data_IF_858535490633
#
_entry.id   IF_858535490633
#
_cell.length_a   1.000
_cell.length_b   1.000
_cell.length_c   1.000
_cell.angle_alpha   90.00
_cell.angle_beta   90.00
_cell.angle_gamma   90.00
#
_symmetry.space_group_name_H-M   'P 1'
#
loop_
_entity.id
_entity.type
_entity.pdbx_description
1 polymer ?
#
# COMPACT_ATOMS: atom_id res chain seq x y z
N UNK A 1 22.37 -31.84 -57.08
CA UNK A 1 23.40 -30.73 -56.83
C UNK A 1 22.35 -29.44 -56.09
N UNK A 2 22.66 -29.14 -54.83
CA UNK A 2 23.61 -29.23 -53.87
C UNK A 2 22.73 -28.94 -52.26
N UNK A 3 23.15 -29.99 -51.36
CA UNK A 3 23.18 -30.11 -50.23
C UNK A 3 23.44 -28.95 -49.36
N UNK A 4 22.39 -28.31 -48.35
CA UNK A 4 23.88 -26.89 -47.69
C UNK A 4 23.76 -28.00 -45.95
N UNK A 5 24.40 -28.74 -45.47
CA UNK A 5 24.69 -29.21 -44.35
C UNK A 5 24.89 -28.16 -43.88
N UNK A 6 24.06 -27.22 -42.86
CA UNK A 6 24.46 -26.22 -41.76
C UNK A 6 25.26 -27.47 -40.18
N UNK A 7 26.51 -27.47 -39.97
CA UNK A 7 26.98 -27.54 -38.89
C UNK A 7 26.55 -27.27 -37.57
N UNK A 8 25.82 -27.71 -37.03
CA UNK A 8 25.42 -27.67 -35.15
C UNK A 8 26.54 -28.04 -34.33
N UNK A 9 27.87 -27.42 -34.43
CA UNK A 9 28.69 -27.14 -33.60
C UNK A 9 27.96 -26.09 -32.14
N UNK A 10 27.10 -26.15 -32.17
CA UNK A 10 26.44 -24.89 -31.73
C UNK A 10 26.14 -25.01 -30.19
N UNK A 11 27.10 -25.39 -29.62
CA UNK A 11 26.21 -25.56 -27.61
C UNK A 11 27.40 -24.44 -27.12
N UNK A 12 27.74 -23.60 -27.40
CA UNK A 12 28.58 -22.89 -26.81
C UNK A 12 28.52 -21.39 -26.30
N UNK A 13 27.50 -21.17 -27.52
CA UNK A 13 27.32 -19.52 -27.75
C UNK A 13 26.16 -18.92 -27.18
N UNK A 14 25.54 -19.77 -26.82
CA UNK A 14 23.58 -19.25 -26.59
C UNK A 14 23.89 -19.01 -24.88
N UNK A 15 24.66 -19.83 -24.01
CA UNK A 15 24.73 -19.84 -22.55
C UNK A 15 25.73 -18.65 -22.41
N UNK A 16 26.25 -17.97 -22.98
CA UNK A 16 26.78 -16.48 -22.91
C UNK A 16 25.85 -15.29 -22.78
N UNK A 17 24.71 -15.36 -23.68
CA UNK A 17 23.39 -14.51 -24.26
C UNK A 17 22.81 -14.33 -22.74
N UNK A 18 22.37 -15.71 -22.33
CA UNK A 18 21.55 -15.66 -21.28
C UNK A 18 22.06 -15.48 -19.29
N UNK A 19 23.18 -15.53 -20.17
CA UNK A 19 24.08 -15.18 -18.01
C UNK A 19 23.97 -13.85 -17.97
N UNK A 20 24.11 -12.81 -19.37
CA UNK A 20 24.91 -11.81 -19.50
C UNK A 20 23.45 -10.72 -19.32
N UNK A 21 21.80 -11.41 -19.96
CA UNK A 21 20.80 -10.93 -19.87
C UNK A 21 20.35 -11.13 -18.46
N UNK A 22 20.75 -12.20 -17.76
CA UNK A 22 20.17 -12.52 -16.17
C UNK A 22 20.76 -11.80 -15.00
N UNK A 23 22.44 -10.94 -15.24
CA UNK A 23 23.28 -10.08 -14.51
C UNK A 23 22.61 -8.77 -14.62
N UNK A 24 22.03 -8.26 -15.99
CA UNK A 24 21.42 -6.96 -15.97
C UNK A 24 19.90 -6.85 -15.73
N UNK A 25 19.21 -8.22 -15.39
CA UNK A 25 17.90 -8.04 -14.72
C UNK A 25 18.41 -7.52 -13.15
N UNK A 26 19.13 -8.38 -12.40
CA UNK A 26 19.64 -8.50 -11.36
C UNK A 26 20.31 -7.39 -10.65
N UNK A 27 20.82 -6.27 -11.96
CA UNK A 27 21.37 -5.41 -11.29
C UNK A 27 20.52 -4.19 -11.27
N UNK A 28 19.27 -4.41 -12.18
CA UNK A 28 18.22 -3.77 -12.04
C UNK A 28 17.30 -3.13 -11.31
N UNK A 29 16.96 -4.51 -10.96
CA UNK A 29 16.53 -4.50 -9.62
C UNK A 29 16.98 -4.75 -8.36
N UNK A 30 17.95 -4.52 -8.47
CA UNK A 30 19.28 -3.96 -7.28
C UNK A 30 18.96 -2.56 -6.86
N UNK A 31 19.15 -1.73 -8.39
CA UNK A 31 18.85 -0.56 -8.12
C UNK A 31 17.77 -0.25 -8.14
N UNK A 32 16.33 -0.28 -8.18
CA UNK A 32 14.85 -0.41 -7.87
C UNK A 32 14.78 -0.49 -6.37
N UNK A 33 15.01 -1.93 -5.89
CA UNK A 33 15.55 -1.80 -4.88
C UNK A 33 16.68 -0.89 -3.75
N UNK A 34 17.72 -0.36 -4.09
CA UNK A 34 18.09 0.49 -3.27
C UNK A 34 17.21 1.82 -3.52
N UNK A 35 16.41 2.24 -4.17
CA UNK A 35 15.77 3.30 -4.41
C UNK A 35 14.48 3.31 -3.69
N UNK A 36 13.91 2.20 -3.74
CA UNK A 36 12.75 1.96 -2.97
C UNK A 36 12.82 1.44 -1.63
N UNK A 37 13.61 0.83 -1.33
CA UNK A 37 13.92 0.49 0.32
C UNK A 37 14.21 1.53 1.27
N UNK A 38 13.84 1.52 2.44
CA UNK A 38 15.17 2.03 3.66
C UNK A 38 15.32 0.53 3.94
N UNK A 39 16.81 0.69 4.50
CA UNK A 39 17.25 -0.54 5.29
C UNK A 39 18.08 -0.05 6.41
N UNK A 40 18.37 1.59 6.59
CA UNK A 40 19.20 2.18 7.65
C UNK A 40 18.58 2.68 8.72
N UNK A 41 19.21 2.71 10.20
CA UNK A 41 18.44 2.69 11.27
C UNK A 41 17.86 4.19 11.04
N UNK A 42 18.68 5.46 10.58
CA UNK A 42 18.67 6.58 10.35
C UNK A 42 17.39 6.69 9.34
N UNK A 43 17.17 6.10 8.45
CA UNK A 43 16.04 6.15 7.57
C UNK A 43 14.52 5.95 8.30
N UNK A 44 14.98 4.88 8.98
CA UNK A 44 14.04 4.25 9.89
C UNK A 44 13.53 5.54 10.72
N UNK A 45 14.28 6.01 11.54
CA UNK A 45 13.86 7.09 12.47
C UNK A 45 13.36 8.28 12.04
N UNK A 46 14.31 8.60 10.73
CA UNK A 46 13.17 10.09 10.19
C UNK A 46 11.83 9.28 9.36
N UNK A 47 11.32 8.06 8.93
CA UNK A 47 10.00 7.73 8.67
C UNK A 47 9.46 7.49 9.40
N UNK A 48 9.74 7.06 10.85
CA UNK A 48 8.68 7.40 12.13
C UNK A 48 8.22 8.42 12.41
N UNK A 49 9.52 9.63 12.23
CA UNK A 49 9.23 10.70 12.84
C UNK A 49 8.30 11.62 11.62
N UNK A 50 8.61 11.62 10.30
CA UNK A 50 7.40 12.01 9.89
C UNK A 50 6.01 11.63 10.04
N UNK A 51 5.82 10.71 9.33
CA UNK A 51 4.56 9.77 10.24
C UNK A 51 4.14 9.62 11.03
N UNK A 52 4.76 10.05 12.60
CA UNK A 52 3.95 10.80 14.09
C UNK A 52 3.66 11.92 13.81
N UNK A 53 4.35 13.01 13.05
CA UNK A 53 3.93 14.43 12.73
C UNK A 53 3.13 14.38 11.88
N UNK A 54 2.59 13.78 11.02
CA UNK A 54 1.72 13.81 9.89
C UNK A 54 0.55 13.58 10.91
N UNK A 55 0.47 12.44 11.60
CA UNK A 55 -0.62 11.99 12.33
C UNK A 55 -0.78 12.94 13.66
N UNK A 56 0.07 13.07 14.21
CA UNK A 56 -0.62 13.91 15.20
C UNK A 56 -1.21 15.54 14.54
N UNK A 57 -0.59 16.16 13.32
CA UNK A 57 -1.91 16.81 12.36
C UNK A 57 -3.49 16.49 12.59
N UNK A 58 -2.83 15.06 12.14
CA UNK A 58 -4.31 14.75 11.78
C UNK A 58 -5.25 14.51 12.54
N UNK A 59 -4.47 13.79 14.15
CA UNK A 59 -5.42 14.20 15.08
C UNK A 59 -5.93 15.13 15.55
N UNK A 60 -5.40 16.29 15.64
CA UNK A 60 -5.50 17.17 15.74
C UNK A 60 -6.67 18.10 15.07
N UNK A 61 -6.25 18.06 13.98
CA UNK A 61 -7.73 18.10 13.10
C UNK A 61 -8.97 17.83 13.46
N UNK A 62 -8.75 16.31 13.99
CA UNK A 62 -10.04 15.09 13.93
C UNK A 62 -11.31 15.60 15.93
N UNK A 63 -9.66 15.79 15.92
CA UNK A 63 -10.34 16.39 17.73
C UNK A 63 -11.19 18.11 17.64
N UNK A 64 -10.23 18.88 16.58
CA UNK A 64 -11.14 20.27 16.81
C UNK A 64 -12.46 20.12 15.43
N UNK A 65 -12.80 19.21 14.47
CA UNK A 65 -13.79 18.92 14.03
C UNK A 65 -14.86 18.25 14.94
N UNK A 66 -14.47 17.88 16.01
CA UNK A 66 -15.30 16.52 17.19
C UNK A 66 -15.51 18.05 17.97
N UNK A 67 -14.85 18.32 18.28
CA UNK A 67 -15.31 19.97 19.37
C UNK A 67 -16.23 21.19 18.62
N UNK A 68 -16.17 21.26 17.32
CA UNK A 68 -16.74 22.23 16.78
C UNK A 68 -17.99 21.64 16.69
N UNK A 69 -18.27 20.22 16.32
CA UNK A 69 -19.69 19.72 16.23
C UNK A 69 -20.11 19.65 17.54
N UNK A 70 -19.67 19.12 18.86
CA UNK A 70 -19.55 19.04 19.67
C UNK A 70 -19.96 17.43 20.67
N UNK A 71 -20.21 16.90 19.74
CA UNK A 71 -20.02 15.16 20.10
C UNK A 71 -19.42 14.35 18.81
N UNK A 72 -18.88 12.93 18.92
CA UNK A 72 -18.21 12.11 17.69
C UNK A 72 -19.32 12.46 16.50
N UNK A 73 -18.51 12.65 15.82
CA UNK A 73 -19.56 13.17 13.86
C UNK A 73 -20.01 11.62 13.74
N UNK A 74 -19.03 10.21 14.32
CA UNK A 74 -19.49 8.98 13.95
C UNK A 74 -21.13 8.65 14.61
N UNK A 75 -21.53 9.22 15.71
CA UNK A 75 -22.85 9.15 15.94
C UNK A 75 -24.06 9.85 15.70
N UNK A 76 -23.53 10.81 14.04
CA UNK A 76 -24.43 11.68 14.00
C UNK A 76 -25.19 10.58 12.60
N UNK A 77 -26.94 10.09 13.16
CA UNK A 77 -27.37 9.27 12.51
C UNK A 77 -28.29 10.12 11.58
N UNK A 78 -28.72 9.86 10.28
CA UNK A 78 -29.41 10.21 9.81
C UNK A 78 -30.85 10.28 10.08
N UNK A 79 -31.13 8.97 10.52
CA UNK A 79 -32.41 8.60 10.90
C UNK A 79 -33.15 8.79 12.01
N UNK A 80 -32.33 9.52 12.73
CA UNK A 80 -32.86 10.31 14.25
C UNK A 80 -33.32 11.76 13.55
N UNK A 81 -33.40 12.14 12.49
CA UNK A 81 -34.09 13.47 12.04
C UNK A 81 -35.49 12.98 10.79
N UNK A 82 -34.87 12.09 10.12
CA UNK A 82 -36.14 11.46 9.20
C UNK A 82 -37.76 10.87 10.20
N UNK A 83 -37.36 10.79 11.68
CA UNK A 83 -38.47 10.95 12.45
C UNK A 83 -39.11 11.87 12.72
N UNK A 84 -38.22 12.91 12.78
CA UNK A 84 -38.41 14.48 12.80
C UNK A 84 -38.91 15.11 11.85
N UNK A 85 -39.01 14.77 10.94
CA UNK A 85 -39.27 14.90 9.14
C UNK A 85 -40.85 14.82 8.82
N UNK A 86 -41.11 13.27 9.52
CA UNK A 86 -42.19 12.97 9.28
C UNK A 86 -43.89 14.07 9.73
N UNK A 87 -42.86 15.00 10.62
CA UNK A 87 -43.71 15.90 10.95
C UNK A 87 -43.40 17.63 10.70
N UNK A 88 -42.62 17.95 9.74
CA UNK A 88 -42.59 19.33 9.28
C UNK A 88 -42.51 19.54 7.68
N UNK A 89 -43.49 20.34 7.07
CA UNK A 89 -43.56 20.63 5.42
C UNK A 89 -42.75 21.46 5.37
N UNK A 90 -41.36 21.65 6.24
CA UNK A 90 -40.22 22.58 6.26
C UNK A 90 -39.17 22.56 5.02
N UNK A 91 -38.83 22.53 3.97
CA UNK A 91 -37.90 21.74 2.60
C UNK A 91 -36.31 22.49 3.26
N UNK A 92 -36.02 23.00 4.23
CA UNK A 92 -34.70 23.99 4.02
C UNK A 92 -33.39 23.66 5.03
N UNK A 93 -32.93 21.98 5.60
CA UNK A 93 -31.82 22.21 5.97
C UNK A 93 -30.71 21.03 5.39
N UNK A 94 -31.18 20.58 3.94
CA UNK A 94 -30.50 19.65 2.99
C UNK A 94 -28.46 20.32 3.06
N UNK A 95 -28.60 21.14 2.76
CA UNK A 95 -26.86 21.67 2.61
C UNK A 95 -26.82 21.75 3.83
N UNK A 96 -27.32 22.17 5.43
CA UNK A 96 -26.68 21.61 6.01
C UNK A 96 -26.19 20.10 6.48
N UNK A 97 -27.04 19.31 6.26
CA UNK A 97 -26.73 18.07 6.26
C UNK A 97 -26.12 17.56 5.33
N UNK A 98 -25.75 18.18 3.62
CA UNK A 98 -24.50 17.54 3.42
C UNK A 98 -23.27 17.71 3.42
N UNK A 99 -23.02 18.84 4.35
CA UNK A 99 -21.86 19.44 5.21
C UNK A 99 -21.62 18.79 6.56
N UNK A 100 -22.17 18.55 6.80
CA UNK A 100 -22.12 17.40 8.06
C UNK A 100 -22.00 16.03 7.76
N UNK A 101 -22.28 15.29 6.48
CA UNK A 101 -22.13 14.06 5.98
C UNK A 101 -21.16 13.90 5.27
N UNK A 102 -20.16 15.10 4.57
CA UNK A 102 -18.84 15.48 4.06
C UNK A 102 -17.87 15.65 5.16
N UNK A 103 -17.96 16.15 6.20
CA UNK A 103 -17.42 15.80 7.22
C UNK A 103 -17.00 14.71 7.83
N UNK A 104 -18.26 13.82 8.24
CA UNK A 104 -18.41 12.79 8.58
C UNK A 104 -17.11 11.84 7.47
N UNK A 105 -17.67 11.48 6.24
CA UNK A 105 -17.02 10.67 5.66
C UNK A 105 -15.64 10.92 5.57
N UNK A 106 -15.23 12.50 5.80
CA UNK A 106 -13.59 12.13 6.13
C UNK A 106 -12.90 12.26 7.85
N UNK A 107 -13.73 12.09 8.43
CA UNK A 107 -13.67 11.51 10.28
C UNK A 107 -13.32 10.30 9.89
N UNK A 108 -14.57 9.68 9.31
CA UNK A 108 -14.33 8.13 8.69
C UNK A 108 -12.99 7.77 7.82
N UNK A 109 -12.14 8.39 7.01
CA UNK A 109 -11.70 7.77 6.41
C UNK A 109 -10.20 8.61 7.05
N UNK A 110 -10.00 9.20 8.06
CA UNK A 110 -9.56 9.43 9.28
C UNK A 110 -9.02 8.68 10.14
N UNK A 111 -9.97 7.70 10.67
CA UNK A 111 -10.11 6.55 11.36
C UNK A 111 -9.23 5.76 10.36
N UNK A 112 -9.72 5.80 9.17
CA UNK A 112 -8.88 3.99 8.71
C UNK A 112 -7.83 4.32 8.39
N UNK A 113 -6.65 5.47 7.80
CA UNK A 113 -5.54 5.45 8.04
C UNK A 113 -5.01 6.36 9.43
N UNK A 114 -5.24 5.93 10.35
CA UNK A 114 -5.32 6.39 11.83
C UNK A 114 -4.45 4.75 11.74
N UNK A 115 -5.20 3.60 12.27
CA UNK A 115 -5.31 2.43 11.79
C UNK A 115 -4.01 1.93 10.97
N UNK A 116 -4.03 1.97 9.84
CA UNK A 116 -2.97 1.67 8.79
C UNK A 116 -1.50 2.52 9.06
N UNK A 117 -1.36 3.91 9.87
CA UNK A 117 -0.15 4.19 10.49
C UNK A 117 0.26 3.81 11.57
N UNK A 118 -0.46 2.69 12.77
CA UNK A 118 -0.11 2.23 13.44
C UNK A 118 0.24 0.43 13.17
N UNK A 119 -0.35 0.55 11.89
CA UNK A 119 0.55 -0.74 11.37
C UNK A 119 1.61 -0.89 10.42
N UNK A 120 2.00 0.87 10.06
CA UNK A 120 3.17 0.96 9.50
C UNK A 120 4.52 1.41 10.61
N UNK A 121 3.64 2.07 11.95
CA UNK A 121 5.24 2.10 13.21
C UNK A 121 5.44 1.14 13.25
N UNK A 122 4.74 0.03 13.92
CA UNK A 122 5.14 -1.46 14.30
C UNK A 122 5.61 -1.72 13.13
N UNK A 123 5.99 -1.97 12.03
CA UNK A 123 6.55 -2.84 10.65
C UNK A 123 7.96 -2.05 11.14
N UNK A 124 7.83 -0.33 11.35
CA UNK A 124 9.16 0.14 10.93
C UNK A 124 9.90 -0.11 12.33
N UNK A 125 9.02 -0.16 13.60
CA UNK A 125 9.93 -0.74 14.55
C UNK A 125 10.40 -2.45 14.72
N UNK A 126 9.68 -3.02 14.15
CA UNK A 126 10.41 -4.42 13.87
C UNK A 126 11.29 -4.82 12.34
N UNK A 127 11.54 -3.74 12.24
CA UNK A 127 12.71 -3.57 11.47
C UNK A 127 14.22 -3.18 11.96
N UNK A 128 13.34 -2.13 12.95
CA UNK A 128 14.98 -1.57 13.70
C UNK A 128 15.08 -3.04 14.85
N UNK A 129 14.20 -4.10 15.28
CA UNK A 129 14.25 -4.67 16.70
C UNK A 129 15.19 -5.27 16.40
N UNK A 130 16.13 -5.37 17.66
CA UNK A 130 17.17 -6.39 18.23
C UNK A 130 16.86 -7.73 17.72
N UNK A 131 15.61 -8.30 16.96
CA UNK A 131 15.06 -9.56 17.33
C UNK A 131 15.06 -10.08 15.33
N UNK A 132 15.69 -9.30 15.18
CA UNK A 132 16.91 -9.65 13.49
C UNK A 132 17.38 -10.55 13.83
N UNK A 133 17.39 -11.77 13.88
CA UNK A 133 18.78 -13.29 14.16
C UNK A 133 19.97 -12.34 13.37
N UNK A 134 20.81 -12.46 13.92
CA UNK A 134 22.45 -12.09 13.49
C UNK A 134 22.51 -11.87 11.70
N UNK A 135 21.86 -11.42 10.90
CA UNK A 135 22.73 -11.38 9.42
C UNK A 135 21.20 -11.03 8.24
N UNK A 136 20.01 -11.15 8.86
CA UNK A 136 19.03 -10.95 8.32
C UNK A 136 18.45 -8.88 8.20
N UNK A 137 19.29 -7.98 7.23
CA UNK A 137 18.66 -7.07 6.94
C UNK A 137 17.18 -6.47 6.32
N UNK A 138 16.12 -7.10 7.24
CA UNK A 138 14.21 -6.26 6.96
C UNK A 138 14.79 -4.53 6.48
N UNK A 139 14.46 -4.60 5.22
CA UNK A 139 14.04 -3.60 4.86
C UNK A 139 12.59 -3.07 4.63
N UNK A 140 12.21 -1.76 4.70
CA UNK A 140 10.93 -1.14 4.32
C UNK A 140 10.58 -0.27 2.83
N UNK A 141 9.83 -0.46 2.47
CA UNK A 141 9.19 -0.06 1.44
C UNK A 141 9.29 1.69 1.64
N UNK A 142 9.67 2.62 1.12
CA UNK A 142 9.86 4.06 1.54
C UNK A 142 8.61 4.72 0.77
N UNK A 143 7.85 3.73 -0.30
CA UNK A 143 6.89 5.16 -0.97
C UNK A 143 5.50 4.86 -0.50
N UNK A 144 5.56 3.81 -0.13
CA UNK A 144 3.57 3.47 1.02
C UNK A 144 4.02 4.70 1.79
N UNK A 145 4.66 4.52 2.72
CA UNK A 145 5.16 4.97 4.35
C UNK A 145 4.94 6.65 3.15
N UNK A 146 5.58 7.18 2.42
CA UNK A 146 5.62 8.60 2.56
C UNK A 146 4.03 8.95 1.46
N UNK A 147 3.38 8.49 0.44
CA UNK A 147 2.31 8.36 0.17
C UNK A 147 1.04 8.56 1.60
N UNK A 148 1.35 7.29 2.97
CA UNK A 148 0.17 7.54 3.87
C UNK A 148 0.83 9.05 4.44
N UNK A 149 1.83 9.20 4.52
CA UNK A 149 2.27 10.71 4.97
C UNK A 149 1.53 11.58 4.43
N UNK A 150 1.76 11.99 3.03
CA UNK A 150 1.13 12.81 1.97
C UNK A 150 -0.61 12.96 2.25
N UNK A 151 -0.90 11.50 2.41
CA UNK A 151 -2.53 11.59 2.55
C UNK A 151 -2.77 12.58 3.83
N UNK A 152 -2.29 11.53 5.12
CA UNK A 152 -2.72 12.27 6.23
C UNK A 152 -2.23 13.74 6.42
N UNK A 153 -1.61 14.01 6.09
CA UNK A 153 -1.20 15.88 5.81
C UNK A 153 -2.21 16.51 5.02
N UNK A 154 -2.75 16.04 4.24
CA UNK A 154 -4.01 16.36 2.95
C UNK A 154 -5.28 16.41 3.65
N UNK A 155 -5.48 15.53 4.28
CA UNK A 155 -6.75 14.96 5.09
C UNK A 155 -7.05 15.60 6.35
N UNK A 156 -6.00 16.27 6.97
CA UNK A 156 -5.63 16.90 7.99
C UNK A 156 -5.89 18.90 7.77
N UNK A 157 -5.68 18.61 6.41
CA UNK A 157 -5.62 20.12 5.73
C UNK A 157 -7.70 19.85 5.45
N UNK A 158 -7.79 18.86 4.94
CA UNK A 158 -9.28 18.78 4.83
C UNK A 158 -10.32 18.95 5.60
N UNK A 159 -9.73 18.20 7.05
CA UNK A 159 -10.12 18.27 8.15
C UNK A 159 -10.58 19.39 8.91
N UNK A 160 -9.53 20.22 9.18
CA UNK A 160 -9.37 21.85 9.48
C UNK A 160 -9.73 22.92 8.45
N UNK A 161 -9.76 22.72 7.21
CA UNK A 161 -11.08 23.71 6.10
C UNK A 161 -12.56 23.61 6.41
N UNK A 162 -12.68 22.53 7.18
CA UNK A 162 -14.64 22.19 7.29
C UNK A 162 -15.11 22.52 8.37
N UNK A 163 -14.09 22.95 9.27
CA UNK A 163 -14.68 23.46 10.84
C UNK A 163 -15.30 24.71 10.75
N UNK A 164 -15.44 25.81 9.75
CA UNK A 164 -15.72 26.74 9.58
C UNK A 164 -17.86 26.58 9.27
N UNK A 165 -17.32 25.66 8.66
CA UNK A 165 -18.79 25.05 7.62
C UNK A 165 -19.84 24.43 8.20
N UNK A 166 -18.82 23.45 9.56
CA UNK A 166 -19.38 22.51 9.89
C UNK A 166 -20.20 23.24 11.21
N UNK A 167 -19.40 24.38 12.11
CA UNK A 167 -20.33 24.91 13.24
C UNK A 167 -21.25 25.87 12.51
N UNK A 168 -21.45 26.45 10.94
CA UNK A 168 -22.49 27.23 10.78
C UNK A 168 -23.45 26.59 10.42
N UNK A 169 -23.16 24.98 9.62
CA UNK A 169 -23.93 23.85 9.74
C UNK A 169 -24.80 23.20 11.14
N UNK A 170 -23.86 23.86 12.13
CA UNK A 170 -24.68 23.23 13.42
C UNK A 170 -25.83 23.88 13.66
N UNK A 171 -25.18 25.76 13.59
CA UNK A 171 -25.89 27.00 13.94
C UNK A 171 -27.33 26.79 13.36
N UNK A 172 -27.08 26.36 11.87
CA UNK A 172 -28.69 26.16 10.89
C UNK A 172 -29.82 25.19 11.39
N UNK A 173 -28.95 24.63 11.41
CA UNK A 173 -29.51 22.90 12.45
C UNK A 173 -30.36 23.40 13.43
N UNK A 174 -29.90 24.28 14.38
CA UNK A 174 -30.10 24.47 16.10
C UNK A 174 -31.44 24.94 15.63
N UNK A 175 -31.38 26.38 14.55
CA UNK A 175 -32.60 27.12 14.53
C UNK A 175 -33.30 27.41 13.26
N UNK A 176 -33.20 26.00 12.83
CA UNK A 176 -33.54 26.26 10.90
C UNK A 176 -33.71 26.84 10.44
N UNK A 177 -32.96 27.79 10.92
CA UNK A 177 -32.53 28.71 8.93
C UNK A 177 -31.71 27.70 8.34
N UNK A 178 -31.61 28.90 6.57
CA UNK A 178 -31.22 28.35 5.60
C UNK A 178 -29.69 28.71 5.82
N UNK A 179 -28.72 27.54 5.31
CA UNK A 179 -27.54 27.55 5.05
C UNK A 179 -27.19 28.29 3.72
N UNK A 180 -26.13 29.45 4.09
CA UNK A 180 -25.41 30.56 2.57
C UNK A 180 -25.27 28.88 1.99
N UNK A 181 -24.71 29.42 0.86
CA UNK A 181 -24.07 28.44 -0.11
C UNK A 181 -22.69 28.32 0.50
N UNK A 182 -22.44 27.06 0.40
CA UNK A 182 -21.64 26.77 1.19
C UNK A 182 -20.51 26.13 -0.18
N UNK A 183 -19.19 26.32 -0.68
CA UNK A 183 -18.78 25.99 -2.13
C UNK A 183 -18.48 23.88 -1.74
N UNK A 184 -19.13 23.57 -2.76
CA UNK A 184 -19.34 22.16 -2.94
C UNK A 184 -17.50 21.62 -3.17
N UNK A 185 -17.38 21.20 -1.95
CA UNK A 185 -15.66 20.48 -1.73
C UNK A 185 -15.82 19.00 -2.17
N UNK A 186 -15.07 18.80 -3.10
CA UNK A 186 -15.06 17.62 -3.90
C UNK A 186 -13.78 17.15 -3.08
N UNK A 187 -14.07 15.68 -2.41
CA UNK A 187 -13.43 14.83 -1.65
C UNK A 187 -12.45 14.03 -3.28
N UNK A 188 -11.33 14.14 -3.78
CA UNK A 188 -10.77 13.43 -4.44
C UNK A 188 -9.47 12.84 -3.93
N UNK A 189 -9.20 12.09 -2.70
CA UNK A 189 -8.68 11.56 -1.87
C UNK A 189 -8.45 10.01 -2.25
N UNK A 190 -7.21 9.56 -1.95
CA UNK A 190 -7.10 8.22 -2.47
C UNK A 190 -8.14 7.05 -1.12
N UNK A 191 -8.35 5.96 -1.70
CA UNK A 191 -8.77 4.88 -0.84
C UNK A 191 -7.53 4.21 0.35
N UNK A 192 -8.11 4.36 1.31
CA UNK A 192 -7.30 3.50 2.60
C UNK A 192 -6.84 1.84 1.66
N UNK A 193 -8.12 1.36 1.46
CA UNK A 193 -7.70 0.25 0.28
C UNK A 193 -6.17 -0.02 -0.76
N UNK A 194 -5.98 1.19 -1.44
CA UNK A 194 -4.91 1.27 -2.34
C UNK A 194 -3.63 1.24 -1.69
N UNK A 195 -3.89 1.07 -0.39
CA UNK A 195 -2.28 0.98 0.32
C UNK A 195 -2.05 -0.43 0.71
N UNK A 196 -0.52 -0.76 0.92
CA UNK A 196 -0.28 -2.21 1.01
C UNK A 196 -0.45 -2.42 2.14
N UNK A 197 -1.08 -3.53 2.59
CA UNK A 197 -0.91 -3.87 4.29
C UNK A 197 0.18 -4.06 4.76
N UNK A 198 1.74 -4.70 4.10
CA UNK A 198 2.76 -5.03 4.12
C UNK A 198 3.48 -4.24 3.24
N UNK A 199 4.47 -3.67 4.01
CA UNK A 199 5.75 -2.61 3.68
C UNK A 199 7.11 -3.35 4.08
N UNK A 200 7.40 -4.64 5.02
CA UNK A 200 8.45 -5.14 5.11
C UNK A 200 9.03 -6.31 3.73
N UNK A 201 10.32 -5.99 3.20
CA UNK A 201 10.71 -7.31 2.21
C UNK A 201 11.98 -7.28 3.15
N UNK A 202 12.24 -8.69 3.05
CA UNK A 202 13.78 -9.13 3.15
C UNK A 202 14.56 -9.51 2.08
N UNK A 203 15.59 -8.55 2.14
CA UNK A 203 16.38 -8.12 0.79
C UNK A 203 17.19 -9.35 0.44
N UNK A 204 17.37 -10.40 0.89
CA UNK A 204 18.01 -11.56 0.62
C UNK A 204 17.61 -12.99 0.06
N UNK A 205 16.36 -12.76 0.21
CA UNK A 205 15.56 -14.47 -0.63
C UNK A 205 15.61 -14.53 -1.83
N UNK A 206 15.82 -13.33 -2.56
CA UNK A 206 16.22 -13.18 -3.83
C UNK A 206 16.77 -13.73 -4.75
N UNK A 207 18.24 -13.17 -4.07
CA UNK A 207 19.50 -13.00 -4.63
C UNK A 207 19.94 -14.62 -4.32
N UNK A 208 19.87 -14.91 -3.45
CA UNK A 208 20.10 -16.34 -2.93
C UNK A 208 19.27 -17.47 -3.38
N UNK A 209 17.61 -17.22 -3.90
CA UNK A 209 17.41 -18.03 -4.87
C UNK A 209 17.88 -18.25 -6.39
N UNK A 210 19.04 -16.90 -6.57
CA UNK A 210 19.09 -17.01 -7.80
C UNK A 210 20.50 -17.37 -7.61
N UNK A 211 21.63 -16.93 -6.46
CA UNK A 211 22.92 -17.56 -6.26
C UNK A 211 22.48 -19.40 -5.90
N UNK A 212 21.66 -19.45 -5.43
CA UNK A 212 21.11 -21.19 -5.15
C UNK A 212 21.07 -21.44 -6.29
N UNK A 213 20.62 -21.05 -7.71
CA UNK A 213 19.86 -21.54 -8.96
C UNK A 213 20.59 -22.29 -9.77
N UNK A 214 22.08 -22.50 -9.77
CA UNK A 214 23.01 -23.20 -10.33
C UNK A 214 22.64 -24.84 -10.04
N UNK A 215 22.14 -25.14 -9.28
CA UNK A 215 22.19 -26.20 -8.37
C UNK A 215 20.84 -26.67 -7.76
N UNK A 216 19.85 -25.88 -7.66
CA UNK A 216 18.15 -25.82 -6.96
C UNK A 216 17.47 -25.57 -8.20
N UNK A 217 17.35 -25.43 -9.28
CA UNK A 217 15.99 -25.27 -10.08
C UNK A 217 14.91 -26.78 -10.18
N UNK A 218 15.94 -27.87 -10.04
CA UNK A 218 14.42 -28.38 -9.45
C UNK A 218 13.61 -28.49 -8.54
N UNK A 219 13.96 -27.54 -7.49
CA UNK A 219 13.51 -27.11 -5.95
C UNK A 219 12.09 -26.46 -6.68
N UNK A 220 12.86 -25.10 -7.57
CA UNK A 220 11.55 -24.24 -8.11
C UNK A 220 10.70 -24.90 -9.02
N UNK A 221 11.48 -25.72 -9.76
CA UNK A 221 10.50 -26.49 -10.87
C UNK A 221 9.18 -27.33 -9.76
N UNK A 222 9.61 -27.91 -9.15
CA UNK A 222 8.74 -28.60 -8.38
C UNK A 222 7.95 -27.78 -7.26
N UNK A 223 7.95 -26.78 -7.21
CA UNK A 223 7.33 -25.71 -6.42
C UNK A 223 6.22 -25.15 -7.64
N UNK A 224 6.62 -24.14 -8.59
CA UNK A 224 5.89 -24.27 -9.61
C UNK A 224 4.85 -25.48 -10.36
N UNK A 225 5.09 -26.55 -10.22
CA UNK A 225 4.09 -27.66 -10.93
C UNK A 225 3.28 -27.81 -9.75
N UNK A 226 3.47 -27.60 -8.26
CA UNK A 226 2.73 -27.80 -7.63
C UNK A 226 1.34 -26.56 -7.68
N UNK A 227 1.65 -25.38 -7.81
CA UNK A 227 0.94 -24.77 -7.81
C UNK A 227 0.52 -24.78 -9.32
N UNK A 228 0.55 -25.41 -10.45
CA UNK A 228 0.24 -25.39 -12.03
C UNK A 228 -0.52 -26.25 -11.84
N UNK A 229 -0.52 -27.36 -10.87
CA UNK A 229 -1.43 -28.59 -10.46
C UNK A 229 -0.81 -29.48 -11.30
N UNK A 230 0.42 -29.57 -11.93
CA UNK A 230 0.99 -30.24 -12.89
C UNK A 230 1.93 -31.31 -11.94
N UNK A 231 2.12 -33.01 -11.88
CA UNK A 231 2.87 -33.42 -11.20
C UNK A 231 3.81 -33.40 -11.88
N UNK A 232 5.35 -32.80 -11.10
CA UNK A 232 6.61 -32.91 -11.24
C UNK A 232 6.95 -34.13 -11.75
N UNK A 233 8.10 -34.56 -12.81
CA UNK A 233 8.30 -35.58 -13.42
C UNK A 233 9.31 -36.55 -12.63
N UNK A 234 9.00 -37.39 -12.37
CA UNK A 234 9.95 -38.35 -11.39
C UNK A 234 11.07 -38.26 -11.84
N UNK A 235 12.30 -38.26 -11.06
CA UNK A 235 13.54 -38.25 -11.24
C UNK A 235 14.07 -39.36 -11.91
N UNK A 236 13.90 -39.89 -13.37
CA UNK A 236 14.20 -41.82 -13.02
C UNK A 236 16.01 -41.20 -13.23
N UNK A 237 16.70 -42.49 -12.10
CA UNK A 237 18.05 -42.71 -12.08
C UNK A 237 18.58 -43.02 -13.48
N UNK A 238 19.70 -42.27 -13.88
CA UNK A 238 20.42 -42.56 -14.96
C UNK A 238 20.01 -41.67 -16.30
N UNK A 239 18.65 -41.02 -16.43
CA UNK A 239 18.39 -39.81 -17.48
C UNK A 239 19.33 -38.60 -17.33
N UNK A 240 19.96 -37.99 -18.44
CA UNK A 240 20.38 -36.85 -18.27
C UNK A 240 19.02 -35.79 -17.48
N UNK A 241 19.88 -34.72 -16.80
CA UNK A 241 18.68 -34.00 -16.03
C UNK A 241 17.86 -33.01 -17.40
N UNK A 242 16.61 -33.33 -17.06
CA UNK A 242 15.02 -32.74 -18.03
C UNK A 242 15.73 -31.12 -18.06
N UNK A 243 16.04 -31.37 -19.74
CA UNK A 243 16.11 -29.47 -19.70
C UNK A 243 14.89 -28.55 -19.38
N UNK A 244 14.89 -28.31 -18.13
CA UNK A 244 14.24 -27.48 -17.58
C UNK A 244 13.98 -25.84 -18.49
N UNK A 245 14.83 -25.59 -19.26
CA UNK A 245 14.95 -24.32 -20.07
C UNK A 245 13.68 -24.24 -20.50
N UNK A 246 13.00 -25.45 -21.02
CA UNK A 246 11.55 -25.48 -21.87
C UNK A 246 10.27 -24.84 -20.73
N UNK A 247 10.31 -25.08 -19.91
CA UNK A 247 9.28 -24.67 -19.00
C UNK A 247 8.99 -23.15 -18.74
N UNK A 248 10.27 -22.22 -18.88
CA UNK A 248 10.48 -21.42 -18.21
C UNK A 248 9.88 -20.09 -19.49
N UNK A 249 9.94 -20.68 -20.38
CA UNK A 249 9.69 -20.03 -21.47
C UNK A 249 7.90 -19.36 -21.34
N UNK A 250 7.51 -20.47 -21.07
CA UNK A 250 5.96 -20.87 -21.09
C UNK A 250 5.45 -19.81 -19.97
N UNK A 251 5.98 -18.97 -19.18
CA UNK A 251 5.80 -17.98 -18.04
C UNK A 251 5.74 -16.54 -18.10
N UNK A 252 7.04 -15.81 -19.17
CA UNK A 252 7.12 -15.12 -19.23
C UNK A 252 6.18 -14.33 -20.23
#
# INVERSE_FOLDING_TARGET
>A
MSGLELFMDGGATVAGLLSAGAAMLGYQQQKEDDSELACSEEEFSLLRKNLAEAYTSLCAAHSAITSAWGQPLSLFKRAARDAEEEAADEAEPEVALEVVEGAKRLVERAAALEDLADVYDAQLQLATGAGAGAGATRCVRRGPVQALEAELEELSLKLSGRIAALVRAKEALETNQPLAEVEAFEDAGCDPEDFPLAILQERQLLGELWRVGAGRMEVLARVIARRSGQTPPAAKEGEESPNYSSYVHDYL
#
